data_IF_618160751208
#
_entry.id   IF_618160751208
#
_cell.length_a   1.000
_cell.length_b   1.000
_cell.length_c   1.000
_cell.angle_alpha   90.00
_cell.angle_beta   90.00
_cell.angle_gamma   90.00
#
_symmetry.space_group_name_H-M   'P 1'
#
loop_
_entity.id
_entity.type
_entity.pdbx_description
1 polymer ?
#
# COMPACT_ATOMS: atom_id res chain seq x y z
N UNK A 1 7.31 1.15 21.69
CA UNK A 1 6.16 1.84 21.50
C UNK A 1 5.64 1.34 22.87
N UNK A 2 4.59 2.35 23.19
CA UNK A 2 3.30 1.90 24.59
C UNK A 2 2.69 0.48 23.97
N UNK A 3 2.10 1.07 22.78
CA UNK A 3 1.29 0.14 22.12
C UNK A 3 1.45 -1.37 22.31
N UNK A 4 2.80 -1.58 21.59
CA UNK A 4 3.61 -2.71 21.13
C UNK A 4 4.01 -3.62 22.61
N UNK A 5 4.21 -3.40 23.81
CA UNK A 5 4.10 -3.70 24.75
C UNK A 5 3.10 -4.53 25.61
N UNK A 6 1.65 -3.27 25.75
CA UNK A 6 0.37 -3.65 25.94
C UNK A 6 -0.13 -4.93 24.89
N UNK A 7 0.15 -4.89 23.42
CA UNK A 7 -0.17 -6.20 22.81
C UNK A 7 0.49 -7.47 23.15
N UNK A 8 1.54 -7.64 23.39
CA UNK A 8 2.44 -8.53 24.16
C UNK A 8 1.70 -8.90 25.85
N UNK A 9 1.02 -8.09 26.35
CA UNK A 9 0.82 -8.56 27.11
C UNK A 9 -0.84 -8.72 27.13
N UNK A 10 -1.57 -8.45 26.33
CA UNK A 10 -3.04 -9.21 25.45
C UNK A 10 -2.77 -10.53 25.25
N UNK A 11 -1.99 -10.38 24.47
CA UNK A 11 -1.21 -11.58 23.97
C UNK A 11 -1.50 -12.98 25.00
N UNK A 12 -0.54 -12.29 25.96
CA UNK A 12 -0.06 -13.41 27.07
C UNK A 12 -1.22 -13.58 28.26
N UNK A 13 -2.33 -12.56 28.33
CA UNK A 13 -3.38 -12.68 29.22
C UNK A 13 -4.21 -13.45 28.34
N UNK A 14 -4.74 -13.64 27.43
CA UNK A 14 -5.76 -14.69 26.23
C UNK A 14 -5.30 -15.85 26.52
N UNK A 15 -4.10 -16.10 26.29
CA UNK A 15 -3.12 -17.22 26.24
C UNK A 15 -3.50 -18.05 28.06
N UNK A 16 -2.99 -17.08 28.83
CA UNK A 16 -3.75 -17.57 30.33
C UNK A 16 -4.98 -17.95 30.35
N UNK A 17 -6.15 -17.58 29.66
CA UNK A 17 -7.50 -17.80 29.87
C UNK A 17 -8.06 -19.05 29.13
N UNK A 18 -7.20 -19.28 28.02
CA UNK A 18 -7.27 -20.02 26.88
C UNK A 18 -6.12 -21.45 26.87
N UNK A 19 -5.70 -22.19 28.02
CA UNK A 19 -4.29 -22.55 27.85
C UNK A 19 -4.13 -23.94 27.59
N UNK A 20 -5.09 -24.10 26.80
CA UNK A 20 -4.85 -25.54 25.60
C UNK A 20 -5.25 -25.36 24.12
N UNK A 21 -5.43 -24.02 23.61
CA UNK A 21 -5.79 -23.43 22.44
C UNK A 21 -4.38 -23.24 21.79
N UNK A 22 -4.57 -23.31 20.64
CA UNK A 22 -3.60 -22.63 19.61
C UNK A 22 -3.97 -20.93 19.31
N UNK A 23 -2.80 -20.32 18.93
CA UNK A 23 -3.32 -19.02 18.80
C UNK A 23 -2.78 -18.61 17.82
N UNK A 24 -3.67 -17.91 16.98
CA UNK A 24 -3.50 -17.32 15.58
C UNK A 24 -3.41 -15.64 15.81
N UNK A 25 -2.20 -14.78 15.68
CA UNK A 25 -2.49 -13.24 15.85
C UNK A 25 -2.74 -12.62 13.82
N UNK A 26 -3.17 -11.38 14.40
CA UNK A 26 -3.20 -10.86 13.18
C UNK A 26 -3.75 -9.62 13.62
N UNK A 27 -3.56 -8.67 12.32
CA UNK A 27 -4.04 -7.49 12.24
C UNK A 27 -3.37 -6.33 10.79
N UNK A 28 -4.00 -5.51 10.74
CA UNK A 28 -4.01 -4.29 9.59
C UNK A 28 -2.83 -3.48 10.10
N UNK A 29 -2.47 -2.47 9.49
CA UNK A 29 -1.54 -1.68 9.42
C UNK A 29 -0.63 -1.64 10.68
N UNK A 30 -0.62 -0.41 11.33
CA UNK A 30 0.08 -0.65 12.86
C UNK A 30 -0.34 -1.88 13.68
N UNK A 31 -2.12 -2.45 13.55
CA UNK A 31 -2.05 -3.32 14.25
C UNK A 31 -1.59 -4.87 13.44
N UNK A 32 -1.20 -4.98 12.60
CA UNK A 32 -0.01 -6.05 11.77
C UNK A 32 1.36 -6.06 12.70
N UNK A 33 1.82 -4.81 12.86
CA UNK A 33 3.56 -4.65 13.31
C UNK A 33 2.75 -4.82 14.99
N UNK A 34 1.49 -4.58 15.55
CA UNK A 34 1.58 -5.07 17.02
C UNK A 34 1.52 -6.42 17.07
N UNK A 35 0.83 -7.25 15.87
CA UNK A 35 0.95 -8.43 16.29
C UNK A 35 2.06 -9.13 16.18
N UNK A 36 2.92 -9.20 15.54
CA UNK A 36 4.49 -9.54 15.04
C UNK A 36 5.24 -9.39 16.33
N UNK A 37 5.09 -7.95 16.72
CA UNK A 37 4.85 -7.51 17.96
C UNK A 37 5.24 -8.67 19.56
N UNK A 38 3.75 -8.87 19.37
CA UNK A 38 2.81 -9.75 20.26
C UNK A 38 3.34 -11.13 20.44
N UNK A 39 3.61 -11.36 19.09
CA UNK A 39 4.05 -12.76 18.74
C UNK A 39 6.07 -13.13 19.10
N UNK A 40 6.71 -11.61 19.01
CA UNK A 40 8.04 -12.07 19.31
C UNK A 40 7.88 -11.82 20.72
N UNK A 41 7.87 -11.13 21.68
CA UNK A 41 7.55 -10.57 23.35
C UNK A 41 7.02 -11.45 24.16
N UNK A 42 5.99 -12.24 23.02
CA UNK A 42 5.07 -12.92 24.66
C UNK A 42 6.40 -13.96 25.47
N UNK A 43 6.05 -14.53 26.46
CA UNK A 43 6.82 -15.37 26.97
C UNK A 43 6.88 -16.72 26.00
N UNK A 44 8.20 -17.47 26.22
CA UNK A 44 8.03 -18.29 25.45
C UNK A 44 7.15 -19.80 25.24
N UNK A 45 6.79 -20.08 26.40
CA UNK A 45 5.67 -20.88 26.60
C UNK A 45 4.48 -20.40 25.63
N UNK A 46 4.29 -19.49 25.45
CA UNK A 46 2.53 -18.78 24.91
C UNK A 46 2.86 -18.61 23.04
N UNK A 47 4.70 -17.96 23.02
CA UNK A 47 4.85 -18.28 21.75
C UNK A 47 4.98 -19.48 20.87
N UNK A 48 5.78 -20.39 21.63
CA UNK A 48 5.14 -22.13 20.90
C UNK A 48 3.97 -22.30 20.90
N UNK A 49 2.58 -21.68 21.31
CA UNK A 49 1.62 -22.34 20.80
C UNK A 49 0.86 -21.35 19.67
N UNK A 50 1.54 -20.05 19.16
CA UNK A 50 1.01 -18.97 17.90
C UNK A 50 1.77 -20.18 16.64
N UNK A 51 -0.01 -20.26 16.44
CA UNK A 51 0.03 -21.08 14.70
C UNK A 51 0.78 -20.44 13.76
N UNK A 52 0.14 -18.77 13.87
CA UNK A 52 0.56 -17.84 12.46
C UNK A 52 0.41 -16.61 13.13
N UNK A 53 1.17 -15.61 12.66
CA UNK A 53 0.86 -14.23 12.75
C UNK A 53 0.88 -13.45 11.19
N UNK A 54 -0.36 -12.92 11.07
CA UNK A 54 -0.74 -12.30 9.88
C UNK A 54 -0.58 -10.52 10.12
N UNK A 55 0.66 -9.97 9.26
CA UNK A 55 0.57 -8.80 9.25
C UNK A 55 -0.03 -8.43 7.71
N UNK A 56 -1.34 -7.52 7.82
CA UNK A 56 -1.93 -7.01 6.54
C UNK A 56 -1.32 -5.91 5.90
N UNK A 57 -0.56 -5.62 5.29
CA UNK A 57 0.09 -3.99 4.98
C UNK A 57 0.75 -3.51 6.13
N UNK A 58 1.44 -3.96 7.30
CA UNK A 58 1.57 -3.53 8.62
C UNK A 58 3.41 -2.88 7.78
N UNK A 59 3.88 -1.77 9.19
CA UNK A 59 5.32 -1.72 8.52
C UNK A 59 5.91 -2.47 9.86
N UNK A 60 6.94 -2.91 9.11
CA UNK A 60 8.20 -3.38 9.31
C UNK A 60 9.00 -3.27 11.40
N UNK A 61 10.04 -3.61 10.93
CA UNK A 61 10.89 -3.24 12.45
C UNK A 61 12.22 -2.87 12.34
N UNK A 62 13.00 -2.39 13.52
CA UNK A 62 14.15 -2.09 13.39
C UNK A 62 15.16 -2.95 13.14
N UNK A 63 16.78 -2.89 12.47
CA UNK A 63 17.26 -4.14 12.39
C UNK A 63 17.31 -4.73 13.43
N UNK A 64 17.43 -4.00 14.90
CA UNK A 64 17.75 -4.59 16.31
C UNK A 64 16.77 -5.27 16.79
N UNK A 65 15.88 -5.64 16.39
CA UNK A 65 14.82 -5.87 16.83
C UNK A 65 14.42 -7.38 16.06
N UNK A 66 14.68 -7.37 14.56
CA UNK A 66 14.84 -8.70 13.88
C UNK A 66 15.94 -9.62 14.11
N UNK A 67 17.33 -9.32 14.31
CA UNK A 67 18.50 -10.05 14.99
C UNK A 67 18.15 -10.94 16.24
N UNK A 68 16.94 -10.28 17.12
CA UNK A 68 16.65 -10.91 18.31
C UNK A 68 16.32 -12.65 18.14
N UNK A 69 16.89 -13.66 18.85
CA UNK A 69 16.55 -14.96 19.10
C UNK A 69 15.08 -15.31 19.15
N UNK A 70 14.35 -14.39 19.60
CA UNK A 70 13.07 -14.48 20.08
C UNK A 70 11.84 -13.97 18.52
N UNK A 71 12.66 -13.41 17.88
CA UNK A 71 12.25 -13.15 16.50
C UNK A 71 12.50 -14.33 15.26
N UNK A 72 13.34 -14.61 15.16
CA UNK A 72 14.51 -16.01 14.68
C UNK A 72 13.50 -17.09 15.10
N UNK A 73 12.72 -17.29 16.17
CA UNK A 73 11.93 -18.61 16.53
C UNK A 73 10.45 -18.40 15.78
N UNK A 74 10.09 -17.08 15.55
CA UNK A 74 8.52 -17.34 14.87
C UNK A 74 8.32 -16.81 13.66
N UNK A 75 9.89 -16.26 13.12
CA UNK A 75 9.84 -15.56 11.62
C UNK A 75 9.14 -16.41 10.48
N UNK A 76 8.99 -17.92 10.61
CA UNK A 76 8.52 -19.03 9.79
C UNK A 76 6.83 -18.94 9.88
N UNK A 77 6.66 -18.37 11.08
CA UNK A 77 5.03 -18.20 11.24
C UNK A 77 4.48 -17.02 10.95
N UNK A 78 5.24 -15.80 10.73
CA UNK A 78 4.64 -14.73 9.87
C UNK A 78 4.42 -14.75 8.56
N UNK A 79 3.40 -14.30 8.22
CA UNK A 79 2.62 -14.20 6.78
C UNK A 79 2.24 -12.30 6.63
N UNK A 80 3.24 -12.10 6.00
CA UNK A 80 3.11 -10.60 5.97
C UNK A 80 2.42 -10.61 4.36
N UNK A 81 1.20 -9.90 4.47
CA UNK A 81 0.41 -9.73 3.00
C UNK A 81 0.89 -8.13 3.05
N UNK A 82 0.80 -7.67 1.52
CA UNK A 82 1.03 -6.46 1.03
C UNK A 82 0.54 -6.05 -0.47
N UNK A 83 -0.39 -4.72 -0.01
CA UNK A 83 -0.94 -4.77 -1.89
C UNK A 83 -0.03 -4.41 -2.60
N UNK A 84 -0.17 -4.54 -4.03
CA UNK A 84 0.82 -4.55 -5.28
C UNK A 84 1.76 -2.60 -4.93
N UNK A 85 0.88 -1.85 -4.65
CA UNK A 85 1.81 -0.69 -4.69
C UNK A 85 1.55 -0.01 -2.95
N UNK A 86 1.96 -1.42 -1.77
CA UNK A 86 2.46 -0.26 -0.88
C UNK A 86 3.25 0.30 -0.35
N UNK A 87 2.93 1.29 0.70
CA UNK A 87 3.38 2.59 1.13
C UNK A 87 3.98 1.83 2.76
N UNK A 88 2.71 1.52 3.46
CA UNK A 88 2.97 1.39 4.75
C UNK A 88 3.48 0.18 4.98
N UNK A 89 3.19 -0.73 4.77
CA UNK A 89 3.56 -2.25 4.45
C UNK A 89 5.01 -2.55 4.04
N UNK A 90 5.32 -1.30 3.37
CA UNK A 90 6.87 -1.38 3.07
C UNK A 90 7.86 -0.46 3.79
N UNK A 91 7.66 0.00 4.96
CA UNK A 91 7.97 0.93 5.90
C UNK A 91 8.83 0.01 6.94
N UNK A 92 9.94 0.77 7.63
CA UNK A 92 11.17 -0.09 8.18
C UNK A 92 11.71 -1.81 7.27
N UNK A 93 12.01 -2.77 8.27
CA UNK A 93 12.55 -3.62 7.83
C UNK A 93 11.76 -4.99 7.61
N UNK A 94 12.19 -6.02 6.82
CA UNK A 94 11.04 -6.74 6.85
C UNK A 94 12.17 -8.31 6.72
N UNK A 95 12.08 -9.04 7.21
CA UNK A 95 13.11 -10.62 6.97
C UNK A 95 12.12 -11.39 6.35
N UNK A 96 11.28 -11.47 6.76
CA UNK A 96 9.71 -12.27 6.19
C UNK A 96 9.22 -12.37 5.07
N UNK A 97 9.45 -13.23 4.03
CA UNK A 97 8.43 -13.21 2.94
C UNK A 97 7.54 -12.57 2.96
N UNK A 98 7.11 -11.33 1.41
CA UNK A 98 5.67 -11.67 1.58
C UNK A 98 5.03 -11.36 0.69
N UNK A 99 3.81 -11.52 0.55
CA UNK A 99 3.15 -12.19 -0.41
C UNK A 99 2.04 -10.66 -0.93
N UNK A 100 2.38 -10.63 -1.94
CA UNK A 100 2.16 -9.28 -2.84
C UNK A 100 0.05 -9.55 -3.48
N UNK A 101 -0.74 -8.77 -2.96
CA UNK A 101 -2.04 -8.82 -3.18
C UNK A 101 -2.62 -7.82 -4.54
N UNK A 102 -3.21 -8.29 -5.21
CA UNK A 102 -4.26 -7.11 -6.01
C UNK A 102 -5.12 -6.49 -5.25
N UNK A 103 -5.32 -5.38 -5.94
CA UNK A 103 -6.68 -4.37 -5.19
C UNK A 103 -7.17 -3.29 -6.60
N UNK A 104 -8.33 -3.52 -5.91
CA UNK A 104 -9.23 -2.44 -7.41
C UNK A 104 -8.78 -1.13 -7.09
N UNK A 105 -7.88 -0.42 -5.80
CA UNK A 105 -7.76 0.95 -5.25
C UNK A 105 -6.45 1.31 -6.13
N UNK A 106 -6.01 2.25 -5.85
CA UNK A 106 -4.55 2.67 -6.67
C UNK A 106 -3.85 3.70 -5.56
N UNK A 107 -2.20 3.17 -5.86
CA UNK A 107 -1.53 3.90 -5.03
C UNK A 107 -1.69 4.03 -3.38
N UNK A 108 -1.80 4.68 -2.40
CA UNK A 108 -2.56 4.34 -1.10
C UNK A 108 -3.09 4.05 -0.37
N UNK A 109 -4.62 4.30 -1.32
CA UNK A 109 -5.63 3.95 -1.43
C UNK A 109 -5.57 2.22 -1.21
N UNK A 110 -4.74 1.50 -1.40
CA UNK A 110 -4.84 0.07 -1.57
C UNK A 110 -4.07 -0.30 -0.38
N UNK A 111 -4.05 0.37 0.83
CA UNK A 111 -4.03 0.53 2.06
C UNK A 111 -5.08 -0.18 2.55
N UNK A 112 -6.18 0.43 2.35
CA UNK A 112 -7.55 -0.22 2.84
C UNK A 112 -7.38 -1.90 2.25
N UNK A 113 -7.67 -2.86 3.04
CA UNK A 113 -7.69 -4.43 3.12
C UNK A 113 -8.93 -4.52 2.23
N UNK A 114 -10.02 -3.68 2.62
CA UNK A 114 -11.44 -4.02 1.84
C UNK A 114 -11.05 -3.58 0.27
N UNK A 115 -10.25 -3.14 -0.16
CA UNK A 115 -9.76 -3.01 -1.89
C UNK A 115 -8.93 -3.98 -2.05
N UNK A 116 -8.94 -4.75 -1.83
CA UNK A 116 -7.86 -6.50 -2.29
C UNK A 116 -8.94 -7.31 -2.50
N UNK A 117 -8.72 -7.54 -3.64
CA UNK A 117 -9.59 -8.64 -4.77
C UNK A 117 -8.81 -10.06 -4.12
N UNK A 118 -10.17 -10.70 -4.27
CA UNK A 118 -10.60 -12.46 -3.55
C UNK A 118 -10.98 -12.58 -4.60
N UNK A 119 -10.28 -14.10 -4.89
CA UNK A 119 -11.03 -15.34 -5.82
C UNK A 119 -11.48 -16.50 -4.71
N UNK A 120 -12.67 -16.60 -5.07
CA UNK A 120 -13.17 -17.84 -3.89
C UNK A 120 -12.71 -17.76 -2.62
N UNK A 121 -11.63 -18.65 -2.20
CA UNK A 121 -11.45 -18.23 -0.44
C UNK A 121 -10.08 -17.99 -0.74
N UNK A 122 -9.41 -17.46 -1.62
CA UNK A 122 -7.99 -16.53 -1.48
C UNK A 122 -7.74 -15.14 -2.28
N UNK A 123 -6.68 -14.43 -1.82
CA UNK A 123 -6.56 -12.91 -2.75
C UNK A 123 -6.09 -13.41 -3.80
N UNK A 124 -6.46 -12.66 -4.53
CA UNK A 124 -5.88 -12.74 -5.95
C UNK A 124 -4.07 -12.12 -5.81
N UNK A 125 -2.86 -12.99 -5.54
CA UNK A 125 -1.87 -12.62 -5.86
C UNK A 125 -1.31 -12.48 -7.06
N UNK A 126 0.05 -11.41 -7.02
CA UNK A 126 0.54 -11.03 -7.95
C UNK A 126 2.21 -11.72 -7.65
N UNK A 127 3.20 -11.89 -8.61
CA UNK A 127 4.30 -12.14 -8.54
C UNK A 127 5.40 -11.01 -7.58
N UNK A 128 4.71 -9.82 -7.93
CA UNK A 128 5.59 -8.77 -7.14
C UNK A 128 5.17 -7.40 -7.13
N UNK A 129 5.27 -6.26 -6.47
CA UNK A 129 5.23 -5.11 -6.45
C UNK A 129 5.30 -4.40 -7.94
N UNK A 130 4.31 -3.28 -8.17
CA UNK A 130 4.78 -2.37 -8.95
C UNK A 130 6.14 -1.79 -9.19
N UNK A 131 6.47 -1.72 -10.34
CA UNK A 131 7.92 -0.62 -10.23
C UNK A 131 8.01 0.59 -9.60
N UNK A 132 7.23 1.53 -9.98
CA UNK A 132 6.40 2.36 -9.23
C UNK A 132 6.67 2.12 -7.60
N UNK A 133 5.51 1.27 -7.06
CA UNK A 133 6.16 1.16 -5.64
C UNK A 133 6.78 0.65 -4.96
N UNK A 134 8.22 -0.10 -5.93
CA UNK A 134 9.26 -0.29 -5.15
C UNK A 134 10.49 1.17 -5.48
N UNK A 135 10.10 1.83 -6.25
CA UNK A 135 11.00 3.19 -6.35
C UNK A 135 10.27 4.25 -4.94
N UNK A 136 9.23 4.05 -5.18
CA UNK A 136 8.42 5.24 -3.93
C UNK A 136 9.11 4.41 -2.41
N UNK A 137 8.73 3.13 -2.61
CA UNK A 137 9.58 2.70 -0.98
C UNK A 137 11.39 2.88 -0.66
N UNK A 138 11.95 3.08 -1.71
CA UNK A 138 13.51 3.08 -1.73
C UNK A 138 13.12 4.47 -0.93
N UNK A 139 12.77 5.54 -2.21
CA UNK A 139 13.09 6.94 -1.91
C UNK A 139 12.28 7.34 -0.24
N UNK A 140 10.86 6.35 0.19
CA UNK A 140 10.55 6.85 1.62
C UNK A 140 11.45 5.99 2.63
N UNK A 141 11.84 4.71 2.18
CA UNK A 141 13.20 4.58 3.43
C UNK A 141 14.58 5.07 3.49
N UNK A 142 14.70 6.08 2.40
CA UNK A 142 16.03 6.71 2.65
C UNK A 142 15.96 7.93 2.95
N UNK A 143 14.69 8.41 3.51
CA UNK A 143 14.08 9.47 3.56
C UNK A 143 13.59 9.68 5.45
N UNK A 144 13.11 8.63 5.74
CA UNK A 144 12.70 8.22 7.00
C UNK A 144 13.94 7.56 8.00
N UNK A 145 15.01 7.10 7.00
CA UNK A 145 16.44 6.77 7.46
C UNK A 145 16.92 8.42 8.05
N UNK A 146 17.33 8.80 6.86
CA UNK A 146 17.58 10.08 7.21
C UNK A 146 17.14 10.79 8.65
N UNK A 147 16.11 10.88 8.94
CA UNK A 147 15.80 11.46 10.07
C UNK A 147 16.03 11.17 12.01
N UNK A 148 16.36 11.71 12.69
CA UNK A 148 16.75 11.48 14.07
C UNK A 148 15.41 11.12 14.77
N UNK A 149 15.51 10.27 15.84
CA UNK A 149 14.18 9.89 16.49
C UNK A 149 13.35 10.65 16.49
N UNK A 150 13.52 12.21 17.17
CA UNK A 150 12.76 13.05 17.24
C UNK A 150 12.04 13.97 15.93
N UNK A 151 12.59 14.11 15.17
CA UNK A 151 12.02 14.54 13.63
C UNK A 151 10.96 13.47 13.32
N UNK A 152 11.18 12.07 13.27
CA UNK A 152 9.99 11.12 13.15
C UNK A 152 8.93 11.14 13.72
N UNK A 153 9.45 11.39 15.15
CA UNK A 153 8.34 11.38 16.25
C UNK A 153 7.26 13.11 16.15
N UNK A 154 7.93 14.02 15.68
CA UNK A 154 7.15 15.32 15.43
C UNK A 154 6.52 15.06 14.04
N UNK A 155 7.23 14.42 13.18
CA UNK A 155 6.53 13.90 11.94
C UNK A 155 5.29 13.18 11.86
N UNK A 156 5.10 11.76 12.59
CA UNK A 156 3.93 11.02 12.67
C UNK A 156 3.07 11.88 13.56
N UNK A 157 3.07 12.72 14.43
CA UNK A 157 2.28 13.60 15.10
C UNK A 157 1.61 14.42 14.70
N UNK A 158 2.59 15.49 14.01
CA UNK A 158 1.91 16.17 12.76
C UNK A 158 1.44 15.33 11.39
N UNK A 159 1.18 14.24 10.94
CA UNK A 159 1.07 13.84 10.49
C UNK A 159 -0.78 13.36 10.73
N UNK A 160 -0.58 12.86 12.06
CA UNK A 160 -1.76 12.35 12.22
C UNK A 160 -2.91 13.69 12.74
N UNK A 161 -1.95 14.63 13.52
CA UNK A 161 -2.69 15.94 13.27
C UNK A 161 -3.65 16.67 12.27
N UNK A 162 -2.96 16.54 11.21
CA UNK A 162 -3.23 17.13 9.73
C UNK A 162 -4.03 15.80 9.03
N UNK A 163 -4.22 14.67 9.26
CA UNK A 163 -5.17 13.71 9.00
C UNK A 163 -6.69 14.39 9.69
N UNK A 164 -6.40 13.97 11.28
CA UNK A 164 -7.60 14.11 12.08
C UNK A 164 -8.05 15.83 11.78
N UNK A 165 -7.63 16.94 11.46
CA UNK A 165 -8.06 17.93 11.25
C UNK A 165 -9.29 17.97 10.20
N UNK A 166 -8.85 17.04 9.20
CA UNK A 166 -10.04 16.59 8.34
C UNK A 166 -12.18 16.28 8.66
N UNK A 167 -10.92 16.09 10.24
CA UNK A 167 -12.69 15.30 10.54
C UNK A 167 -12.87 14.08 9.86
N UNK A 168 -12.20 13.46 9.52
CA UNK A 168 -12.57 12.01 8.80
C UNK A 168 -12.09 10.97 9.68
N UNK A 169 -12.80 10.30 10.06
CA UNK A 169 -12.99 9.05 10.89
C UNK A 169 -12.07 7.49 10.09
N UNK A 170 -12.21 7.45 8.60
CA UNK A 170 -12.07 6.70 7.83
C UNK A 170 -11.13 6.84 6.51
N UNK A 171 -10.28 6.50 5.88
CA UNK A 171 -10.27 6.99 4.15
C UNK A 171 -11.70 7.01 3.56
N UNK A 172 -12.21 6.24 3.93
CA UNK A 172 -13.81 6.60 2.83
C UNK A 172 -14.53 7.77 3.50
N UNK A 173 -14.38 8.13 4.64
CA UNK A 173 -14.84 9.92 4.72
C UNK A 173 -13.57 11.09 3.94
N UNK A 174 -12.49 10.41 4.04
CA UNK A 174 -11.60 11.56 3.22
C UNK A 174 -11.85 11.63 1.74
N UNK A 175 -12.72 10.47 1.47
CA UNK A 175 -13.32 10.75 -0.53
C UNK A 175 -14.50 11.42 -0.64
N UNK A 176 -15.05 11.12 0.31
CA UNK A 176 -16.63 11.58 0.50
C UNK A 176 -16.58 13.77 0.75
N UNK A 177 -15.62 14.31 1.33
CA UNK A 177 -15.67 15.77 1.61
C UNK A 177 -14.47 16.16 1.00
N UNK A 178 -14.18 15.60 -0.12
CA UNK A 178 -12.29 15.94 -0.45
C UNK A 178 -11.64 17.33 -0.08
N UNK A 179 -12.76 17.97 -0.83
CA UNK A 179 -12.49 20.04 -0.52
C UNK A 179 -12.34 20.45 0.90
N UNK A 180 -13.60 20.10 1.79
CA UNK A 180 -13.59 20.61 2.90
C UNK A 180 -12.88 19.75 3.93
N UNK A 181 -11.80 18.58 3.50
CA UNK A 181 -11.22 17.68 3.78
C UNK A 181 -9.65 18.02 4.00
N UNK A 182 -9.41 18.62 2.72
CA UNK A 182 -7.83 19.26 1.98
C UNK A 182 -7.72 20.78 2.98
N UNK A 183 -8.92 21.67 3.04
CA UNK A 183 -8.97 23.06 3.33
C UNK A 183 -8.46 22.63 4.89
N UNK A 184 -9.19 21.70 5.38
CA UNK A 184 -8.78 21.74 7.09
C UNK A 184 -7.34 21.49 7.29
N UNK A 185 -6.95 20.34 5.92
CA UNK A 185 -5.38 19.91 6.41
C UNK A 185 -4.58 21.06 5.97
N UNK A 186 -4.81 21.73 4.79
CA UNK A 186 -4.18 22.89 4.58
C UNK A 186 -3.93 23.91 5.82
N UNK A 187 -4.94 24.27 6.57
CA UNK A 187 -4.95 25.22 7.59
C UNK A 187 -3.97 24.13 8.61
N UNK A 188 -4.46 23.32 9.44
CA UNK A 188 -3.62 22.26 9.81
C UNK A 188 -2.18 22.56 9.79
N UNK A 189 -1.50 22.46 8.32
CA UNK A 189 -0.28 22.50 7.71
C UNK A 189 0.29 24.09 8.39
N UNK A 190 -0.20 25.06 8.33
CA UNK A 190 0.43 26.83 8.61
C UNK A 190 0.64 26.57 10.23
N UNK A 191 0.09 26.00 10.67
CA UNK A 191 0.88 25.94 12.65
C UNK A 191 1.50 25.22 12.53
N UNK A 192 2.59 24.38 11.98
CA UNK A 192 3.37 23.61 11.98
C UNK A 192 4.61 24.08 12.01
N UNK A 193 6.08 23.76 12.48
CA UNK A 193 7.09 24.57 11.97
C UNK A 193 7.40 24.13 10.40
N UNK A 194 8.73 24.98 9.69
CA UNK A 194 8.56 24.89 8.77
C UNK A 194 9.91 23.38 8.67
N UNK A 195 10.29 22.93 9.12
CA UNK A 195 10.84 21.77 9.00
C UNK A 195 9.71 20.78 9.06
N UNK A 196 9.09 20.85 10.00
CA UNK A 196 7.80 19.27 9.69
C UNK A 196 7.09 19.65 8.86
N UNK A 197 6.55 20.84 8.50
CA UNK A 197 5.96 20.62 7.21
C UNK A 197 6.54 20.39 5.84
N UNK A 198 7.57 20.73 5.45
CA UNK A 198 8.55 20.64 4.53
C UNK A 198 8.43 19.08 4.31
N UNK A 199 8.64 18.36 5.81
CA UNK A 199 8.84 16.93 5.98
C UNK A 199 7.32 16.60 4.99
N UNK A 200 5.99 17.19 5.52
CA UNK A 200 5.08 16.61 5.42
C UNK A 200 4.76 16.54 3.80
N UNK A 201 4.97 17.75 3.10
CA UNK A 201 4.89 18.39 1.64
C UNK A 201 5.58 17.30 1.22
N UNK A 202 6.96 17.14 1.15
CA UNK A 202 7.91 15.85 0.42
C UNK A 202 7.37 14.66 0.99
N UNK A 203 6.38 13.86 1.64
CA UNK A 203 5.74 12.77 2.18
C UNK A 203 4.90 12.46 0.57
N UNK A 204 3.68 13.78 1.07
CA UNK A 204 2.94 14.01 0.26
C UNK A 204 2.97 14.14 -1.08
N UNK A 205 4.48 14.39 -1.53
CA UNK A 205 4.90 14.77 -2.82
C UNK A 205 5.50 13.47 -3.48
N UNK A 206 6.08 12.48 -2.58
CA UNK A 206 5.97 11.00 -3.15
C UNK A 206 4.47 10.56 -3.46
N UNK A 207 3.90 10.38 -1.97
CA UNK A 207 3.12 9.78 -2.19
C UNK A 207 1.69 9.98 -3.73
N UNK A 208 1.60 11.37 -4.18
CA UNK A 208 0.94 12.02 -5.05
C UNK A 208 1.88 11.53 -6.66
N UNK A 209 3.14 12.02 -6.53
CA UNK A 209 3.88 11.25 -7.42
C UNK A 209 3.81 9.42 -8.19
N UNK A 210 3.53 8.99 -7.60
CA UNK A 210 3.27 7.57 -7.14
C UNK A 210 1.77 7.26 -7.62
N UNK A 211 1.06 7.73 -6.96
CA UNK A 211 -0.36 8.01 -7.36
C UNK A 211 -1.09 8.36 -9.10
N UNK A 212 -0.31 9.77 -9.20
CA UNK A 212 0.03 10.17 -10.94
C UNK A 212 0.22 9.12 -11.75
N UNK A 213 1.51 8.86 -11.56
CA UNK A 213 1.80 7.44 -12.60
C UNK A 213 1.10 6.43 -13.18
N UNK A 214 0.88 5.61 -11.62
CA UNK A 214 -0.17 4.73 -11.36
C UNK A 214 -1.27 4.79 -12.26
N UNK A 215 -2.14 5.66 -12.15
CA UNK A 215 -3.22 6.02 -12.70
C UNK A 215 -3.07 6.38 -14.17
N UNK A 216 -1.94 6.66 -15.02
CA UNK A 216 -1.61 6.84 -16.15
C UNK A 216 -0.69 6.04 -16.68
N UNK A 217 -0.45 4.85 -15.29
CA UNK A 217 0.16 3.75 -16.76
C UNK A 217 -1.27 2.74 -16.63
N UNK A 218 -1.74 2.57 -15.61
CA UNK A 218 -3.40 1.99 -15.72
C UNK A 218 -4.50 2.89 -16.85
N UNK A 219 -4.19 4.28 -17.30
CA UNK A 219 -4.93 3.89 -18.73
C UNK A 219 -3.98 3.57 -19.86
N UNK A 220 -3.00 3.28 -19.55
CA UNK A 220 -2.50 3.09 -21.07
C UNK A 220 -2.12 1.53 -21.36
N UNK A 221 -2.15 0.90 -19.86
CA UNK A 221 -2.68 -0.44 -20.55
C UNK A 221 -4.02 -0.96 -20.60
N UNK A 222 -4.94 -0.17 -20.32
CA UNK A 222 -6.34 -0.55 -20.27
C UNK A 222 -6.89 -0.51 -21.91
N UNK A 223 -6.11 0.87 -22.26
CA UNK A 223 -5.95 1.24 -23.73
C UNK A 223 -5.33 0.35 -24.85
N UNK A 224 -4.42 0.01 -24.23
CA UNK A 224 -3.62 -1.20 -25.06
C UNK A 224 -4.24 -2.56 -25.18
N UNK A 225 -4.80 -2.95 -24.07
CA UNK A 225 -6.20 -3.87 -23.75
C UNK A 225 -7.38 -3.89 -24.48
N UNK A 226 -7.80 -2.10 -25.13
CA UNK A 226 -9.11 -1.92 -25.79
C UNK A 226 -8.73 -2.81 -27.24
N UNK A 227 -7.41 -1.10 -27.59
CA UNK A 227 -6.26 -1.51 -28.43
C UNK A 227 -6.76 -3.47 -29.51
N UNK A 228 -5.83 -3.95 -28.54
CA UNK A 228 -5.70 -5.65 -28.40
C UNK A 228 -7.60 -6.48 -29.00
N UNK A 229 -8.36 -6.01 -28.22
CA UNK A 229 -9.61 -6.44 -28.35
C UNK A 229 -10.10 -6.38 -29.62
N UNK A 230 -9.96 -4.91 -29.77
CA UNK A 230 -10.43 -4.03 -31.28
C UNK A 230 -9.89 -4.80 -32.42
N UNK A 231 -9.03 -4.75 -32.61
CA UNK A 231 -7.79 -5.31 -33.54
C UNK A 231 -8.18 -7.16 -33.70
N UNK A 232 -8.55 -7.74 -32.75
CA UNK A 232 -9.19 -9.32 -32.36
C UNK A 232 -10.60 -8.95 -33.41
N UNK A 233 -11.31 -8.31 -32.73
CA UNK A 233 -12.76 -8.26 -33.09
C UNK A 233 -12.21 -8.08 -34.96
N UNK A 234 -11.82 -7.01 -35.48
CA UNK A 234 -12.00 -6.76 -36.35
C UNK A 234 -11.27 -8.09 -37.54
N UNK A 235 -10.10 -8.89 -37.18
CA UNK A 235 -9.59 -9.76 -37.40
C UNK A 235 -10.91 -11.00 -37.64
N UNK A 236 -11.96 -11.25 -36.69
CA UNK A 236 -12.84 -12.45 -36.61
C UNK A 236 -14.23 -11.54 -37.76
N UNK A 237 -14.42 -10.29 -37.89
CA UNK A 237 -15.18 -9.58 -38.54
C UNK A 237 -14.73 -9.69 -39.94
N UNK A 238 -14.10 -10.14 -40.99
CA UNK A 238 -13.44 -9.97 -41.64
C UNK A 238 -13.12 -9.00 -42.37
N UNK A 239 -13.30 -7.61 -41.62
CA UNK A 239 -13.53 -6.52 -42.75
C UNK A 239 -11.65 -6.48 -42.71
N UNK A 240 -11.57 -6.33 -43.82
CA UNK A 240 -10.57 -5.70 -44.81
C UNK A 240 -10.45 -4.08 -44.15
N UNK A 241 -9.18 -3.68 -44.48
CA UNK A 241 -8.78 -2.10 -44.28
C UNK A 241 -8.83 -1.66 -45.72
N UNK A 242 -9.71 -0.67 -46.39
CA UNK A 242 -9.64 0.07 -47.58
C UNK A 242 -7.91 0.40 -47.99
N UNK A 243 -7.25 -0.15 -48.98
CA UNK A 243 -6.26 0.01 -49.74
C UNK A 243 -6.13 1.44 -49.62
N UNK A 244 -5.23 1.95 -49.09
CA UNK A 244 -4.42 3.09 -49.33
C UNK A 244 -4.00 3.48 -50.42
N UNK A 245 -3.46 2.91 -51.37
CA UNK A 245 -2.79 2.90 -52.67
C UNK A 245 -3.03 3.51 -53.64
N UNK A 246 -4.76 2.96 -53.60
CA UNK A 246 -5.21 3.55 -54.90
C UNK A 246 -5.08 5.09 -55.41
N UNK A 247 -4.02 5.43 -56.57
CA UNK A 247 -3.96 6.57 -57.15
C UNK A 247 -5.64 7.36 -56.91
N UNK A 248 -5.10 8.88 -56.63
CA UNK A 248 -6.39 9.65 -56.87
C UNK A 248 -6.75 9.86 -58.54
N UNK A 249 -7.58 9.02 -58.78
CA UNK A 249 -8.21 9.55 -60.18
C UNK A 249 -8.92 10.89 -60.36
N UNK A 250 -8.39 12.06 -60.99
CA UNK A 250 -8.55 13.50 -61.10
C UNK A 250 -9.72 13.36 -62.36
N UNK A 251 -11.33 14.34 -62.19
CA UNK A 251 -12.39 13.87 -62.55
C UNK A 251 -11.70 14.54 -64.21
N UNK A 252 -11.49 14.40 -65.45
CA UNK A 252 -11.53 14.84 -66.77
C UNK A 252 -12.80 16.49 -66.89
N UNK A 253 -12.34 17.41 -66.64
CA UNK A 253 -12.79 18.29 -67.13
C UNK A 253 -12.80 18.72 -68.32
N UNK A 254 -14.37 18.36 -69.12
CA UNK A 254 -14.74 18.45 -70.07
C UNK A 254 -15.26 19.97 -70.58
N UNK A 255 -14.47 20.68 -71.14
CA UNK A 255 -14.82 22.05 -71.89
C UNK A 255 -15.83 21.68 -73.14
N UNK A 256 -16.92 22.24 -73.14
CA UNK A 256 -17.97 21.94 -74.56
C UNK A 256 -18.11 23.70 -74.75
N UNK A 257 -17.60 24.03 -75.87
CA UNK A 257 -17.69 25.17 -76.55
C UNK A 257 -19.36 26.06 -76.70
#
# INVERSE_FOLDING_TARGET
VPAQKKAAQYVTEVARQYPRRRLRLGGHSKGGNLAVYAGVFCPAAVQRRIDTVWSNDGPGFRDDLLDLPQHRRIEERIVSIVPKSSVVGMLLEHEEAYTVVDSDQLGFLQHDGFSWQVMGDHFITLRQMTRQAHLSDLELRQWVQGMTAEQRGKFVDALFAVLTASGAATLTDLKADSFKAVGAMVRAMKDLDKETRDGLLKFMGILFRSNLRLTLEGIQEETEKRGLRWSRKKRRSGEEEPDASAPDQQPDTEVKE
#
